data_IF_351544240973
#
_entry.id   IF_351544240973
#
_cell.length_a   1.000
_cell.length_b   1.000
_cell.length_c   1.000
_cell.angle_alpha   90.00
_cell.angle_beta   90.00
_cell.angle_gamma   90.00
#
_symmetry.space_group_name_H-M   'P 1'
#
loop_
_entity.id
_entity.type
_entity.pdbx_description
1 polymer ?
#
# COMPACT_ATOMS: atom_id res chain seq x y z
N UNK A 1 0.37 -16.02 -15.38
CA UNK A 1 1.46 -15.33 -15.06
C UNK A 1 1.69 -15.48 -12.97
N UNK A 2 2.66 -16.47 -12.35
CA UNK A 2 2.27 -15.56 -11.07
C UNK A 2 3.19 -14.94 -10.74
N UNK A 3 2.98 -13.52 -11.15
CA UNK A 3 3.31 -12.17 -11.26
C UNK A 3 3.46 -11.67 -9.34
N UNK A 4 4.04 -11.46 -8.43
CA UNK A 4 3.82 -10.91 -7.47
C UNK A 4 4.32 -9.24 -7.34
N UNK A 5 5.55 -8.58 -8.43
CA UNK A 5 5.87 -7.26 -8.43
C UNK A 5 5.89 -7.10 -9.26
N UNK A 6 6.25 -5.49 -10.03
CA UNK A 6 6.94 -5.12 -10.70
C UNK A 6 8.23 -4.11 -10.44
N UNK A 7 8.87 -4.22 -11.24
CA UNK A 7 10.32 -3.95 -10.85
C UNK A 7 10.57 -2.75 -11.69
N UNK A 8 11.02 -1.55 -11.23
CA UNK A 8 10.89 -0.04 -12.05
C UNK A 8 12.43 0.03 -12.14
N UNK A 9 12.97 0.49 -13.01
CA UNK A 9 14.46 1.14 -13.52
C UNK A 9 14.52 2.63 -14.18
N UNK A 10 15.12 3.31 -13.47
CA UNK A 10 15.79 3.98 -14.09
C UNK A 10 17.10 4.82 -15.07
N UNK A 11 16.86 5.16 -15.88
CA UNK A 11 18.22 5.71 -16.50
C UNK A 11 18.07 7.37 -17.18
N UNK A 12 18.88 7.99 -16.76
CA UNK A 12 19.50 9.74 -17.08
C UNK A 12 19.76 9.82 -18.71
N UNK A 13 21.02 8.49 -18.91
CA UNK A 13 21.38 7.97 -20.64
C UNK A 13 20.73 7.51 -22.01
N UNK A 14 19.44 7.09 -21.21
CA UNK A 14 19.15 5.37 -21.79
C UNK A 14 20.06 4.55 -21.89
N UNK A 15 20.89 4.31 -21.12
CA UNK A 15 22.11 3.27 -21.65
C UNK A 15 22.11 2.36 -20.07
N UNK A 16 22.26 3.37 -18.85
CA UNK A 16 22.77 2.47 -17.89
C UNK A 16 21.18 2.85 -16.85
N UNK A 17 20.76 1.48 -16.42
CA UNK A 17 19.77 1.46 -15.69
C UNK A 17 20.20 1.15 -14.50
N UNK A 18 19.44 1.88 -13.14
CA UNK A 18 19.56 1.40 -12.04
C UNK A 18 17.96 0.98 -11.28
N UNK A 19 18.04 0.39 -10.80
CA UNK A 19 16.49 0.01 -9.84
C UNK A 19 15.95 1.06 -9.35
N UNK A 20 15.36 1.61 -9.03
CA UNK A 20 14.12 2.48 -8.25
C UNK A 20 13.54 2.61 -7.07
N UNK A 21 12.57 1.82 -8.11
CA UNK A 21 11.39 0.89 -7.29
C UNK A 21 11.13 -0.89 -7.39
N UNK A 22 10.04 -1.16 -6.60
CA UNK A 22 9.50 -2.29 -6.53
C UNK A 22 7.71 -1.72 -5.99
N UNK A 23 7.16 -2.37 -6.78
CA UNK A 23 5.97 -2.21 -6.18
C UNK A 23 4.68 -3.80 -6.07
N UNK A 24 3.87 -3.84 -5.85
CA UNK A 24 2.89 -4.57 -6.22
C UNK A 24 2.28 -4.63 -7.24
N UNK A 25 2.28 -5.78 -8.38
CA UNK A 25 1.51 -5.97 -9.27
C UNK A 25 0.13 -5.17 -9.46
N UNK A 26 -1.00 -4.81 -8.40
CA UNK A 26 -2.03 -4.10 -8.58
C UNK A 26 -2.16 -2.54 -9.00
N UNK A 27 -0.76 -2.19 -7.85
CA UNK A 27 -0.59 -0.49 -8.28
C UNK A 27 -0.13 -0.32 -9.72
N UNK A 28 -1.12 0.55 -10.25
CA UNK A 28 -0.86 0.70 -11.88
C UNK A 28 0.06 1.91 -11.73
N UNK A 29 0.57 2.40 -10.66
CA UNK A 29 1.16 3.95 -11.02
C UNK A 29 2.51 3.27 -9.94
N UNK A 30 3.62 4.30 -10.24
CA UNK A 30 4.85 4.66 -9.19
C UNK A 30 5.13 5.70 -9.21
N UNK A 31 5.15 6.56 -7.93
CA UNK A 31 6.20 8.05 -7.96
C UNK A 31 7.23 8.01 -7.80
N UNK A 32 8.13 8.50 -8.62
CA UNK A 32 9.26 8.18 -8.19
C UNK A 32 10.27 10.41 -8.51
N UNK A 33 10.64 10.51 -7.22
CA UNK A 33 11.60 11.79 -6.87
C UNK A 33 12.58 11.78 -7.57
N UNK A 34 12.62 12.69 -8.74
CA UNK A 34 13.62 13.02 -9.28
C UNK A 34 14.32 15.23 -9.04
N UNK A 35 15.87 15.02 -8.90
CA UNK A 35 16.09 16.32 -8.23
C UNK A 35 15.70 17.34 -9.07
N UNK A 36 15.77 17.27 -10.66
CA UNK A 36 15.76 18.08 -11.91
C UNK A 36 14.35 18.49 -12.52
N UNK A 37 14.09 19.45 -12.88
CA UNK A 37 13.07 19.47 -13.81
C UNK A 37 13.67 19.92 -15.26
N UNK A 38 12.22 19.91 -16.02
CA UNK A 38 13.08 20.14 -17.74
C UNK A 38 14.29 18.78 -18.42
N UNK A 39 14.25 17.79 -17.53
CA UNK A 39 15.49 16.93 -18.08
C UNK A 39 15.03 15.44 -18.23
N UNK A 40 15.40 14.65 -19.02
CA UNK A 40 14.86 13.79 -19.23
C UNK A 40 14.82 12.69 -18.65
N UNK A 41 14.26 11.57 -18.79
CA UNK A 41 14.81 10.32 -17.92
C UNK A 41 13.81 8.67 -18.73
N UNK A 42 14.39 7.66 -18.74
CA UNK A 42 13.99 6.23 -19.41
C UNK A 42 13.73 5.80 -18.14
N UNK A 43 12.72 5.05 -18.31
CA UNK A 43 12.18 4.03 -17.71
C UNK A 43 11.93 2.63 -18.23
N UNK A 44 12.25 1.55 -17.63
CA UNK A 44 12.27 -0.07 -18.13
C UNK A 44 11.52 -0.51 -16.91
N UNK A 45 10.49 -1.58 -17.08
CA UNK A 45 9.94 -2.37 -15.99
C UNK A 45 10.47 -3.89 -16.22
N UNK A 46 9.87 -4.41 -15.49
CA UNK A 46 10.57 -6.10 -15.32
C UNK A 46 9.48 -6.74 -14.06
N UNK A 47 8.87 -7.90 -14.36
CA UNK A 47 7.67 -8.62 -13.78
C UNK A 47 9.14 -9.33 -12.57
N UNK A 48 8.42 -9.59 -11.64
CA UNK A 48 8.90 -10.28 -10.24
C UNK A 48 8.13 -11.33 -9.94
N UNK A 49 8.12 -13.20 -10.22
CA UNK A 49 7.58 -13.66 -9.68
C UNK A 49 7.67 -13.94 -8.14
N UNK A 50 6.73 -14.76 -7.74
CA UNK A 50 6.40 -15.30 -6.30
C UNK A 50 8.01 -16.24 -5.28
N UNK A 51 9.19 -16.54 -6.77
CA UNK A 51 10.52 -16.95 -6.23
C UNK A 51 11.22 -16.05 -6.00
N UNK A 52 10.54 -14.42 -6.23
CA UNK A 52 11.58 -13.31 -6.71
C UNK A 52 12.82 -13.04 -8.29
N UNK A 53 12.34 -14.49 -8.89
CA UNK A 53 13.14 -14.49 -10.25
C UNK A 53 12.21 -13.33 -11.38
N UNK A 54 13.09 -12.87 -11.83
CA UNK A 54 12.80 -11.30 -12.44
C UNK A 54 13.20 -11.53 -14.20
N UNK A 55 12.25 -11.20 -14.88
CA UNK A 55 12.05 -11.13 -16.23
C UNK A 55 12.43 -10.56 -16.91
N UNK A 56 13.27 -10.66 -18.44
CA UNK A 56 13.72 -10.17 -19.10
C UNK A 56 12.59 -8.53 -19.26
N UNK A 57 13.52 -6.95 -18.65
CA UNK A 57 13.05 -6.04 -18.66
C UNK A 57 12.32 -5.22 -20.02
N UNK A 58 11.17 -4.84 -19.95
CA UNK A 58 10.57 -4.20 -21.26
C UNK A 58 11.55 -3.09 -22.07
N UNK A 59 10.69 -2.89 -23.31
CA UNK A 59 11.26 -1.51 -23.98
C UNK A 59 11.90 0.10 -23.02
N UNK A 60 12.54 0.60 -23.07
CA UNK A 60 12.35 2.01 -22.42
C UNK A 60 11.76 3.10 -23.23
N UNK A 61 11.07 3.47 -21.95
CA UNK A 61 10.35 5.08 -22.77
C UNK A 61 10.77 5.95 -21.94
N UNK A 62 10.68 6.99 -22.14
CA UNK A 62 11.33 8.33 -22.36
C UNK A 62 9.65 8.74 -21.43
N UNK A 63 10.48 10.29 -20.51
CA UNK A 63 9.83 10.69 -19.37
C UNK A 63 10.17 11.82 -19.14
N UNK A 64 9.78 13.57 -19.62
CA UNK A 64 10.29 14.60 -19.13
C UNK A 64 9.75 14.94 -18.35
N UNK A 65 10.41 15.63 -17.37
CA UNK A 65 9.90 16.46 -15.62
C UNK A 65 9.90 17.69 -16.21
N UNK A 66 8.60 18.21 -15.94
CA UNK A 66 7.90 19.03 -15.51
C UNK A 66 7.20 19.97 -14.49
N UNK A 67 7.11 21.44 -14.70
CA UNK A 67 6.53 21.91 -13.50
C UNK A 67 5.32 21.62 -12.99
N UNK A 68 4.81 21.05 -12.03
CA UNK A 68 3.28 20.81 -12.14
C UNK A 68 2.41 22.07 -11.23
N UNK A 69 1.10 21.79 -11.46
CA UNK A 69 0.37 22.53 -11.38
C UNK A 69 -0.43 21.82 -9.89
N UNK A 70 -0.33 23.47 -9.29
CA UNK A 70 -0.96 23.09 -7.64
C UNK A 70 -2.07 21.40 -7.65
N UNK A 71 -3.19 21.49 -8.31
CA UNK A 71 -3.89 20.46 -8.46
C UNK A 71 -3.14 19.03 -8.87
N UNK A 72 -2.28 19.14 -9.78
CA UNK A 72 -1.12 17.94 -10.29
C UNK A 72 -0.89 17.49 -9.05
N UNK A 73 -0.03 18.38 -8.29
CA UNK A 73 0.28 18.43 -6.86
C UNK A 73 -0.27 17.35 -6.04
N UNK A 74 -1.23 18.34 -5.70
CA UNK A 74 -2.88 17.84 -4.71
C UNK A 74 -2.90 16.16 -5.18
N UNK A 75 -3.39 15.78 -6.62
CA UNK A 75 -3.22 14.34 -7.17
C UNK A 75 -2.16 13.40 -6.91
N UNK A 76 -0.70 14.20 -7.06
CA UNK A 76 0.62 13.37 -6.17
C UNK A 76 0.10 12.95 -5.24
N UNK A 77 -0.17 13.63 -4.43
CA UNK A 77 -0.03 13.21 -2.56
C UNK A 77 -0.95 12.90 -2.68
N UNK A 78 -2.55 12.63 -2.80
CA UNK A 78 -3.42 11.59 -2.77
C UNK A 78 -2.91 10.37 -2.72
N UNK A 79 -2.12 10.05 -4.43
CA UNK A 79 -1.63 8.93 -4.45
C UNK A 79 -1.00 8.13 -3.79
N UNK A 80 0.03 9.08 -3.54
CA UNK A 80 1.19 8.43 -2.42
C UNK A 80 0.70 8.32 -0.99
N UNK A 81 -0.89 8.60 -0.42
CA UNK A 81 -0.92 8.55 0.59
C UNK A 81 -2.49 6.84 0.78
N UNK A 82 -2.54 6.87 -0.85
CA UNK A 82 -3.31 5.93 -1.48
C UNK A 82 -2.60 4.52 -1.07
N UNK A 83 -0.99 4.65 -1.89
CA UNK A 83 -0.45 4.02 -2.30
C UNK A 83 0.22 3.26 -0.43
N UNK A 84 0.73 3.80 0.14
CA UNK A 84 0.90 3.89 2.04
C UNK A 84 -0.52 2.88 2.21
N UNK A 85 -1.55 2.60 2.12
CA UNK A 85 -2.74 2.02 2.63
C UNK A 85 -2.06 0.59 1.66
N UNK A 86 -2.18 0.87 0.37
CA UNK A 86 -2.15 -0.49 -0.84
C UNK A 86 -0.75 -1.33 0.11
N UNK A 87 0.35 -0.93 0.61
CA UNK A 87 1.48 -1.78 1.12
C UNK A 87 1.69 -1.89 2.38
N UNK A 88 1.26 -1.03 3.01
CA UNK A 88 0.72 -1.18 4.58
C UNK A 88 -0.05 -1.98 5.27
N UNK A 89 -0.49 -3.39 4.80
CA UNK A 89 -1.09 -4.44 5.62
C UNK A 89 -0.89 -5.54 6.04
N UNK A 90 -1.60 -5.96 7.56
CA UNK A 90 -0.84 -7.25 7.64
C UNK A 90 -1.41 -8.52 7.03
N UNK A 91 -0.44 -9.36 6.69
CA UNK A 91 -0.54 -10.69 5.90
C UNK A 91 -1.47 -11.21 6.11
N UNK A 92 -1.50 -11.53 7.33
CA UNK A 92 -2.61 -12.29 8.00
C UNK A 92 -4.04 -11.96 7.94
N UNK A 93 -4.28 -10.76 8.65
CA UNK A 93 -5.39 -10.37 9.17
C UNK A 93 -6.21 -9.52 7.74
N UNK A 94 -5.43 -8.91 6.82
CA UNK A 94 -5.73 -7.91 6.24
C UNK A 94 -5.96 -6.34 6.74
N UNK A 95 -5.56 -6.81 8.16
CA UNK A 95 -5.93 -5.10 9.00
C UNK A 95 -5.08 -4.13 8.70
N UNK A 96 -4.62 -3.31 9.21
CA UNK A 96 -3.15 -2.33 9.32
C UNK A 96 -2.64 -1.56 9.91
N UNK A 97 -1.43 -1.88 10.06
CA UNK A 97 -0.46 -1.27 11.38
C UNK A 97 0.02 -0.04 11.96
N UNK A 98 -0.29 0.41 12.92
CA UNK A 98 -0.11 1.55 13.09
C UNK A 98 1.33 2.17 12.77
N UNK A 99 2.44 1.38 13.23
CA UNK A 99 3.99 1.30 12.74
C UNK A 99 4.14 -0.16 12.44
N UNK A 100 5.02 -0.27 11.15
CA UNK A 100 5.80 -1.43 11.18
C UNK A 100 6.29 -1.97 11.54
N UNK A 101 6.50 -2.47 12.58
CA UNK A 101 7.29 -3.46 13.74
C UNK A 101 7.84 -4.54 12.82
N UNK A 102 9.39 -5.18 13.22
CA UNK A 102 9.98 -6.09 12.67
C UNK A 102 9.29 -7.36 13.41
N UNK A 103 8.75 -7.24 14.54
CA UNK A 103 8.90 -8.80 15.43
C UNK A 103 7.40 -8.93 16.09
N UNK A 104 5.79 -7.92 15.55
CA UNK A 104 5.24 -8.03 16.28
C UNK A 104 3.98 -7.85 14.58
N UNK A 105 3.34 -8.55 14.70
CA UNK A 105 1.95 -7.81 13.87
C UNK A 105 1.10 -7.19 14.71
N UNK A 106 1.25 -6.32 15.35
CA UNK A 106 -0.09 -5.46 15.74
C UNK A 106 -0.22 -4.44 14.61
N UNK A 107 -1.77 -4.68 14.89
CA UNK A 107 -2.76 -4.19 13.89
C UNK A 107 -3.54 -3.28 14.25
N UNK A 108 -4.64 -2.28 13.99
CA UNK A 108 -5.29 -1.35 14.82
C UNK A 108 -6.60 -0.77 13.88
N UNK A 109 -7.61 -0.90 14.74
CA UNK A 109 -9.25 -0.49 14.14
C UNK A 109 -8.97 0.89 13.65
N UNK A 110 -8.62 1.40 13.99
CA UNK A 110 -8.29 3.07 13.80
C UNK A 110 -7.34 2.87 12.57
N UNK A 111 -6.33 3.15 11.92
CA UNK A 111 -5.32 3.05 10.96
C UNK A 111 -6.66 2.44 10.06
N UNK A 112 -7.18 0.74 10.09
CA UNK A 112 -8.13 -0.10 9.32
C UNK A 112 -9.06 0.76 8.69
N UNK A 113 -9.88 1.22 9.78
CA UNK A 113 -11.11 2.30 8.88
C UNK A 113 -11.10 3.07 8.13
N UNK A 114 -10.04 4.03 8.44
CA UNK A 114 -8.91 5.25 7.41
C UNK A 114 -8.78 4.50 6.26
N UNK A 115 -7.78 3.48 6.27
CA UNK A 115 -7.34 1.92 5.73
C UNK A 115 -8.59 1.97 4.64
N UNK A 116 -9.85 1.56 4.65
CA UNK A 116 -10.77 1.27 4.21
C UNK A 116 -11.24 2.62 3.11
N UNK A 117 -11.77 3.67 3.60
CA UNK A 117 -11.76 5.08 3.16
C UNK A 117 -10.93 5.40 2.13
N UNK A 118 -9.84 5.35 2.43
CA UNK A 118 -8.88 5.44 1.17
C UNK A 118 -9.22 4.26 0.32
N UNK A 119 -8.97 3.47 0.53
CA UNK A 119 -8.82 2.43 -0.57
C UNK A 119 -10.19 2.84 -1.39
N UNK A 120 -11.54 3.09 -0.98
CA UNK A 120 -12.39 3.24 -1.66
C UNK A 120 -12.52 4.27 -2.85
N UNK A 121 -11.62 5.63 -2.33
CA UNK A 121 -11.18 6.79 -3.24
C UNK A 121 -10.61 6.27 -4.09
N UNK A 122 -9.29 5.31 -3.67
CA UNK A 122 -8.31 4.73 -4.71
C UNK A 122 -9.12 4.24 -5.78
N UNK A 123 -10.19 3.29 -5.69
CA UNK A 123 -11.21 2.79 -6.88
C UNK A 123 -11.87 4.07 -7.79
N UNK A 124 -12.12 5.13 -7.25
CA UNK A 124 -13.05 6.18 -7.91
C UNK A 124 -11.69 6.75 -8.65
N UNK A 125 -10.46 7.19 -8.16
CA UNK A 125 -9.71 7.47 -8.32
C UNK A 125 -8.61 6.88 -9.75
N UNK A 126 -9.27 5.18 -9.94
CA UNK A 126 -8.70 4.30 -10.86
C UNK A 126 -7.10 3.77 -10.24
N UNK A 127 -6.80 4.24 -9.37
CA UNK A 127 -5.58 4.10 -8.54
C UNK A 127 -5.40 2.36 -8.28
N UNK A 128 -6.74 1.70 -7.85
CA UNK A 128 -6.40 0.20 -7.34
C UNK A 128 -7.57 -0.33 -7.95
N UNK A 129 -7.37 -1.77 -8.68
CA UNK A 129 -8.94 -2.49 -9.17
C UNK A 129 -9.77 -2.62 -7.83
N UNK A 130 -11.19 -2.32 -8.18
CA UNK A 130 -11.95 -2.66 -7.38
C UNK A 130 -11.76 -4.39 -7.06
N UNK A 131 -11.93 -4.91 -7.86
CA UNK A 131 -11.38 -6.22 -7.42
C UNK A 131 -10.90 -6.88 -5.75
N UNK A 132 -9.79 -5.86 -5.98
CA UNK A 132 -8.65 -5.60 -5.29
C UNK A 132 -8.55 -5.57 -3.85
N UNK A 133 -10.01 -4.08 -3.70
CA UNK A 133 -10.24 -3.80 -2.74
C UNK A 133 -11.03 -4.32 -2.46
N UNK A 134 -12.17 -5.24 -2.75
CA UNK A 134 -13.51 -6.25 -2.40
C UNK A 134 -12.47 -7.58 -1.55
N UNK A 135 -11.66 -7.69 -2.34
CA UNK A 135 -10.49 -8.74 -1.48
C UNK A 135 -10.31 -8.51 -0.26
N UNK A 136 -9.53 -7.88 -0.18
CA UNK A 136 -9.44 -7.16 1.27
C UNK A 136 -10.13 -6.63 2.34
N UNK A 137 -10.99 -6.06 1.73
CA UNK A 137 -11.97 -5.50 2.68
C UNK A 137 -12.95 -7.07 3.06
N UNK A 138 -12.90 -7.84 2.50
CA UNK A 138 -13.59 -9.49 2.90
C UNK A 138 -12.71 -9.98 3.74
N UNK A 139 -11.49 -9.92 3.60
CA UNK A 139 -9.96 -10.42 4.80
C UNK A 139 -10.73 -9.55 5.74
N UNK A 140 -10.56 -8.43 5.53
CA UNK A 140 -10.51 -7.70 7.11
C UNK A 140 -11.85 -8.43 8.14
N UNK A 141 -12.58 -8.09 7.33
CA UNK A 141 -14.43 -8.63 7.67
C UNK A 141 -14.69 -10.10 8.55
N UNK A 142 -13.81 -11.01 7.36
CA UNK A 142 -13.49 -12.73 8.29
C UNK A 142 -12.67 -12.91 9.48
N UNK A 143 -11.37 -11.61 9.61
CA UNK A 143 -10.83 -11.83 10.59
C UNK A 143 -11.25 -11.16 11.67
N UNK A 144 -11.82 -9.72 11.17
CA UNK A 144 -13.15 -9.37 12.60
C UNK A 144 -14.18 -10.30 13.13
N UNK A 145 -14.77 -11.15 12.54
CA UNK A 145 -15.75 -11.85 12.54
C UNK A 145 -15.44 -13.14 13.80
N UNK A 146 -13.97 -13.11 14.08
CA UNK A 146 -13.76 -14.42 14.67
C UNK A 146 -12.82 -13.79 16.13
N UNK A 147 -12.19 -12.07 15.51
CA UNK A 147 -11.79 -11.48 16.33
C UNK A 147 -11.90 -11.26 17.85
N UNK A 148 -11.21 -10.91 18.77
CA UNK A 148 -12.17 -10.94 20.31
C UNK A 148 -13.18 -9.20 20.36
N UNK A 149 -14.12 -9.17 20.82
CA UNK A 149 -14.81 -7.74 21.00
C UNK A 149 -15.43 -7.68 22.11
N UNK A 150 -15.78 -6.79 22.62
CA UNK A 150 -16.49 -6.51 24.30
C UNK A 150 -17.97 -5.44 23.50
N UNK A 151 -18.66 -6.35 23.46
CA UNK A 151 -20.68 -5.95 23.04
C UNK A 151 -20.79 -4.75 21.69
N UNK A 152 -19.75 -6.35 20.44
CA UNK A 152 -19.52 -5.53 19.35
C UNK A 152 -18.52 -4.54 18.93
N UNK A 153 -18.24 -3.69 20.19
CA UNK A 153 -17.02 -2.79 19.63
C UNK A 153 -15.06 -3.38 20.07
N UNK A 154 -14.97 -3.21 19.41
CA UNK A 154 -13.36 -3.21 18.77
C UNK A 154 -11.98 -2.98 19.61
N UNK A 155 -11.17 -3.61 20.15
CA UNK A 155 -10.14 -3.40 21.09
C UNK A 155 -9.24 -2.29 19.84
N UNK A 156 -8.75 -0.96 20.23
CA UNK A 156 -8.17 0.15 19.75
C UNK A 156 -7.01 -1.00 18.95
N UNK A 157 -6.26 -1.97 19.31
CA UNK A 157 -5.42 -2.89 18.65
C UNK A 157 -5.31 -4.19 18.62
N UNK A 158 -4.77 -4.81 17.99
CA UNK A 158 -4.90 -6.29 17.70
C UNK A 158 -3.83 -7.08 17.56
N UNK A 159 -3.37 -8.63 17.96
CA UNK A 159 -2.43 -9.40 17.41
C UNK A 159 -3.05 -9.81 15.81
N UNK A 160 -2.24 -9.12 15.13
CA UNK A 160 -3.01 -9.45 13.59
C UNK A 160 -3.43 -10.78 13.56
N UNK A 161 -2.81 -11.93 14.12
CA UNK A 161 -2.71 -13.48 13.95
C UNK A 161 -3.43 -14.12 14.53
N UNK A 162 -3.28 -13.66 15.96
CA UNK A 162 -4.98 -14.31 17.06
C UNK A 162 -5.55 -13.56 16.97
N UNK A 163 -5.79 -12.40 16.58
CA UNK A 163 -7.22 -11.59 17.09
C UNK A 163 -7.41 -11.28 18.26
N UNK A 164 -6.34 -11.51 19.16
CA UNK A 164 -6.61 -11.05 20.59
C UNK A 164 -6.60 -9.71 21.16
N UNK A 165 -6.98 -9.21 22.00
CA UNK A 165 -6.55 -7.42 22.12
C UNK A 165 -5.04 -7.60 22.64
N UNK A 166 -4.25 -6.48 21.71
CA UNK A 166 -2.83 -6.54 22.14
C UNK A 166 -3.07 -5.07 22.99
N UNK A 167 -2.53 -4.51 24.32
CA UNK A 167 -2.11 -3.91 25.50
C UNK A 167 -1.11 -3.09 25.18
N UNK A 168 -0.67 -2.02 24.92
CA UNK A 168 0.22 -1.35 25.49
C UNK A 168 0.19 -1.53 26.93
N UNK A 169 1.24 -1.26 28.14
CA UNK A 169 1.01 -1.56 29.59
C UNK A 169 0.24 -0.22 29.69
N UNK A 170 -1.09 -0.14 30.10
CA UNK A 170 -2.16 0.71 30.77
C UNK A 170 -2.92 1.45 29.66
N UNK A 171 -3.21 0.69 29.08
CA UNK A 171 -3.74 0.87 27.85
C UNK A 171 -4.96 0.36 27.23
N UNK A 172 -6.20 -0.39 28.10
CA UNK A 172 -7.63 -1.21 27.71
C UNK A 172 -8.15 -0.74 27.26
N UNK A 173 -8.23 0.06 26.22
CA UNK A 173 -9.18 0.97 25.10
C UNK A 173 -9.82 0.37 24.16
N UNK A 174 -11.17 0.55 24.03
CA UNK A 174 -11.94 -0.35 22.79
C UNK A 174 -12.10 1.32 22.17
N UNK A 175 -12.16 0.74 20.70
CA UNK A 175 -12.29 2.12 20.24
C UNK A 175 -13.66 2.02 19.27
N UNK A 176 -14.41 3.00 20.05
CA UNK A 176 -15.98 3.45 19.36
C UNK A 176 -15.63 3.71 18.23
N UNK A 177 -15.46 4.78 17.86
CA UNK A 177 -15.59 5.61 17.02
C UNK A 177 -14.52 4.82 15.98
N UNK A 178 -13.92 4.14 15.66
CA UNK A 178 -13.38 3.27 14.93
C UNK A 178 -14.20 2.23 14.23
N UNK A 179 -14.77 1.35 14.81
CA UNK A 179 -15.75 0.13 15.33
C UNK A 179 -16.83 0.75 14.09
N UNK A 180 -17.43 1.91 14.69
CA UNK A 180 -19.00 2.29 14.13
C UNK A 180 -18.10 2.77 12.37
#
# INVERSE_FOLDING_TARGET
>A
PNIRYVKIYRSTNGKDFVPVAMRPIHLQSCLDVVPNVGYKYFYKIAWVDHNYKESPASVSKDVETKILSDTAILNLIQAANINYFVENFDVNSGMYMPVRAKDKAIVSTKETAGAILSLIIGVENKQIPRNEVLNRISKISYFLLKAQHKNGIYPAYFDGRKGLPEYKKGTDTYDVQATA
#
